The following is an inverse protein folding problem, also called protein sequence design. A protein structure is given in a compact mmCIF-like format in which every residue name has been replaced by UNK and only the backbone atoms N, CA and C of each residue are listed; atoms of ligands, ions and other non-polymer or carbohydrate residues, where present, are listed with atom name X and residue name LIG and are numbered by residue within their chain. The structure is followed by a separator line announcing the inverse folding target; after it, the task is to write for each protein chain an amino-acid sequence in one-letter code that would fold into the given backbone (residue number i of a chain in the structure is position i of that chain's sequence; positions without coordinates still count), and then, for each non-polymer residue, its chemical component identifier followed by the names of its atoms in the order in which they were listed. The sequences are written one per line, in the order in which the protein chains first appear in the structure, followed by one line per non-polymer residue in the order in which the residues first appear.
data_IF_053468491286
#
_entry.id   IF_053468491286
#
_cell.length_a   1.000
_cell.length_b   1.000
_cell.length_c   1.000
_cell.angle_alpha   90.00
_cell.angle_beta   90.00
_cell.angle_gamma   90.00
#
_symmetry.space_group_name_H-M   'P 1'
#
loop_
_entity.id
_entity.type
_entity.pdbx_description
1 polymer ?
#
# COMPACT_ATOMS: atom_id res chain seq x y z
N UNK A 1 6.58 -1.83 -5.25
CA UNK A 1 8.11 -2.73 -4.61
C UNK A 1 8.88 -1.57 -4.31
N UNK A 2 9.04 -1.60 -2.93
CA UNK A 2 9.95 -0.86 -2.53
C UNK A 2 11.56 -0.54 -2.98
N UNK A 3 12.07 0.06 -3.95
CA UNK A 3 13.63 0.09 -4.84
C UNK A 3 14.57 -0.39 -3.72
N UNK A 4 14.80 -0.23 -2.72
CA UNK A 4 15.81 -0.56 -1.84
C UNK A 4 15.31 -1.73 -1.11
N UNK A 5 14.92 -2.67 -0.93
CA UNK A 5 14.50 -3.37 0.05
C UNK A 5 13.87 -5.13 -0.40
N UNK A 6 13.18 -4.59 -1.58
CA UNK A 6 12.81 -6.26 -2.57
C UNK A 6 11.41 -5.95 -1.72
N UNK A 7 11.25 -5.18 -0.35
CA UNK A 7 9.77 -5.50 -0.04
C UNK A 7 8.68 -4.90 -0.60
N UNK A 8 7.50 -5.00 -0.48
CA UNK A 8 6.34 -4.71 -0.26
C UNK A 8 5.88 -3.43 0.80
N UNK A 9 5.15 -2.82 0.30
CA UNK A 9 4.22 -1.37 1.57
C UNK A 9 2.95 -2.95 1.93
N UNK A 10 2.81 -2.89 2.89
CA UNK A 10 1.77 -3.56 3.75
C UNK A 10 1.14 -2.93 5.04
N UNK A 11 0.55 -3.03 5.02
CA UNK A 11 -0.48 -2.89 6.44
C UNK A 11 -1.28 -3.51 7.45
N UNK A 12 -0.63 -3.18 8.57
CA UNK A 12 -0.71 -4.31 9.43
C UNK A 12 -1.88 -4.55 10.10
N UNK A 13 -1.70 -5.85 10.07
CA UNK A 13 -3.50 -7.14 10.41
C UNK A 13 -4.25 -6.61 9.71
N UNK A 14 -4.04 -6.21 8.23
CA UNK A 14 -5.16 -5.91 7.42
C UNK A 14 -6.33 -4.87 8.04
N UNK A 15 -5.80 -3.70 8.54
CA UNK A 15 -7.02 -2.68 8.89
C UNK A 15 -7.21 -1.95 7.75
N UNK A 16 -8.55 -1.47 8.39
CA UNK A 16 -9.34 -0.52 7.36
C UNK A 16 -9.23 0.90 8.37
N UNK A 17 -8.95 0.95 9.35
CA UNK A 17 -8.85 2.72 10.32
C UNK A 17 -8.35 2.97 9.46
N UNK A 18 -8.58 4.74 9.55
CA UNK A 18 -7.59 5.73 9.34
C UNK A 18 -6.63 5.78 9.68
N UNK A 19 -5.21 5.79 9.47
CA UNK A 19 -4.04 5.82 9.86
C UNK A 19 -3.88 4.81 10.58
N UNK A 20 -4.14 3.47 10.14
CA UNK A 20 -3.57 2.26 10.12
C UNK A 20 -1.56 2.01 9.36
N UNK A 21 -1.13 1.63 10.76
CA UNK A 21 0.42 1.34 10.24
C UNK A 21 0.41 0.62 9.28
N UNK A 22 1.33 1.28 8.46
CA UNK A 22 2.26 0.80 6.95
C UNK A 22 3.92 0.05 7.71
N UNK A 23 4.20 -0.94 6.84
CA UNK A 23 5.25 -1.26 7.29
C UNK A 23 5.89 -2.08 5.65
N UNK A 24 7.18 -2.34 5.79
CA UNK A 24 7.89 -3.28 4.47
C UNK A 24 7.78 -4.49 4.97
N UNK A 25 7.25 -5.25 4.09
CA UNK A 25 7.16 -7.01 4.28
C UNK A 25 7.67 -7.75 2.90
N UNK A 26 7.37 -8.48 3.37
CA UNK A 26 8.33 -10.10 2.34
C UNK A 26 6.98 -9.63 1.37
N UNK A 27 6.96 -9.35 0.15
CA UNK A 27 5.90 -9.43 -0.84
C UNK A 27 5.42 -10.96 -1.12
N UNK A 28 3.95 -10.38 -0.97
CA UNK A 28 2.89 -11.17 -1.45
C UNK A 28 2.44 -11.34 -2.43
N UNK A 29 3.00 -11.78 -3.75
CA UNK A 29 2.91 -11.43 -5.45
C UNK A 29 1.40 -12.13 -5.88
N UNK A 30 0.56 -12.56 -4.69
CA UNK A 30 -0.38 -13.79 -4.77
C UNK A 30 -1.27 -14.17 -3.51
N UNK A 31 -1.61 -12.95 -2.94
CA UNK A 31 -2.64 -13.44 -1.59
C UNK A 31 -2.86 -14.50 -1.40
N UNK A 32 -2.27 -15.88 -0.80
CA UNK A 32 -2.62 -17.18 -0.66
C UNK A 32 -3.98 -17.43 0.20
N UNK A 33 -4.54 -16.04 0.90
CA UNK A 33 -5.66 -15.76 1.19
C UNK A 33 -6.53 -14.49 0.24
N UNK A 34 -7.51 -15.32 -0.85
CA UNK A 34 -8.09 -14.12 -1.20
C UNK A 34 -9.10 -12.68 -0.74
N UNK A 35 -9.28 -12.57 0.20
CA UNK A 35 -9.09 -11.67 1.59
C UNK A 35 -8.06 -10.48 1.78
N UNK A 36 -6.72 -11.21 1.86
CA UNK A 36 -5.17 -10.05 1.92
C UNK A 36 -4.94 -9.59 0.85
N UNK A 37 -5.31 -7.80 0.93
CA UNK A 37 -5.24 -6.82 -0.29
C UNK A 37 -4.44 -5.78 0.38
N UNK A 38 -4.01 -6.36 1.54
CA UNK A 38 -2.95 -5.27 2.34
C UNK A 38 -1.72 -4.96 1.75
N UNK A 39 -1.57 -5.12 0.26
CA UNK A 39 -0.02 -5.50 -0.40
C UNK A 39 -0.38 -4.89 -1.62
N UNK A 40 -1.48 -4.72 -2.17
CA UNK A 40 -2.33 -4.37 -3.44
C UNK A 40 -2.44 -2.90 -3.61
N UNK A 41 -1.63 -1.67 -3.68
CA UNK A 41 -2.09 -0.27 -3.76
C UNK A 41 -1.73 0.35 -5.07
N UNK A 42 -2.59 1.11 -5.64
CA UNK A 42 -2.43 2.12 -6.56
C UNK A 42 -2.89 3.50 -5.91
N UNK A 43 -1.18 4.17 -5.66
CA UNK A 43 -1.42 5.52 -5.29
C UNK A 43 -2.19 6.11 -6.15
N UNK A 44 -3.87 6.76 -5.49
CA UNK A 44 -4.60 7.81 -6.40
C UNK A 44 -3.49 9.07 -5.69
N UNK A 45 -3.07 9.49 -7.05
CA UNK A 45 -1.85 10.51 -6.97
C UNK A 45 -3.00 11.72 -6.89
N UNK A 46 -2.72 12.52 -6.08
CA UNK A 46 -3.50 13.90 -5.29
C UNK A 46 -2.95 14.60 -6.72
N UNK A 47 -3.46 14.76 -7.61
CA UNK A 47 -3.28 15.68 -8.52
C UNK A 47 -4.01 16.80 -7.50
N UNK A 48 -3.04 18.19 -6.89
CA UNK A 48 -2.94 18.92 -6.28
C UNK A 48 -3.83 20.08 -7.43
N UNK A 49 -4.65 20.88 -7.44
CA UNK A 49 -4.84 21.59 -8.57
C UNK A 49 -3.53 22.87 -8.33
N UNK A 50 -2.75 22.39 -9.10
CA UNK A 50 -2.18 22.96 -9.11
C UNK A 50 -2.91 24.60 -10.20
N UNK A 51 -3.05 25.57 -9.57
CA UNK A 51 -3.68 26.60 -9.89
C UNK A 51 -4.35 26.68 -11.16
N UNK A 52 -5.96 26.44 -10.59
CA UNK A 52 -6.75 26.63 -11.43
C UNK A 52 -6.27 28.60 -11.70
N UNK A 53 -6.51 28.99 -12.90
CA UNK A 53 -6.23 30.45 -12.86
C UNK A 53 -7.53 31.27 -13.02
#
# INVERSE_FOLDING_TARGET
MAVHSGKCVDVTGVSTQPRALSNQWTCDSGSTLSAKKNQIWRLQGMRWPAFLP
#
